data_IF_434761604423
#
_entry.id   IF_434761604423
#
_cell.length_a   1.000
_cell.length_b   1.000
_cell.length_c   1.000
_cell.angle_alpha   90.00
_cell.angle_beta   90.00
_cell.angle_gamma   90.00
#
_symmetry.space_group_name_H-M   'P 1'
#
loop_
_entity.id
_entity.type
_entity.pdbx_description
1 polymer ?
#
# COMPACT_ATOMS: atom_id res chain seq x y z
N UNK A 1 1.13 -55.54 4.30
CA UNK A 1 0.45 -54.43 3.91
C UNK A 1 0.48 -53.77 4.84
N UNK A 2 1.16 -54.01 6.50
CA UNK A 2 1.41 -52.86 7.51
C UNK A 2 2.56 -51.26 7.40
N UNK A 3 3.43 -51.97 6.01
CA UNK A 3 4.90 -51.22 5.34
C UNK A 3 4.08 -50.07 5.19
N UNK A 4 2.83 -50.40 3.82
CA UNK A 4 2.30 -49.43 2.87
C UNK A 4 1.38 -48.34 3.97
N UNK A 5 0.70 -49.07 4.91
CA UNK A 5 0.12 -48.22 5.30
C UNK A 5 0.51 -46.74 6.53
N UNK A 6 1.76 -47.59 6.85
CA UNK A 6 2.64 -46.33 7.74
C UNK A 6 3.14 -45.10 6.84
N UNK A 7 3.58 -45.70 5.55
CA UNK A 7 3.80 -44.49 5.02
C UNK A 7 2.82 -43.71 4.00
N UNK A 8 1.70 -44.40 3.78
CA UNK A 8 0.41 -43.02 3.42
C UNK A 8 0.29 -42.46 4.65
N UNK A 9 0.35 -42.66 5.43
CA UNK A 9 0.39 -42.04 6.73
C UNK A 9 0.91 -40.85 6.92
N UNK A 10 2.02 -41.46 7.04
CA UNK A 10 3.34 -40.21 7.05
C UNK A 10 3.11 -38.83 6.07
N UNK A 11 2.77 -39.46 5.15
CA UNK A 11 2.20 -38.37 3.39
C UNK A 11 1.07 -38.25 3.96
N UNK A 12 0.38 -37.99 4.62
CA UNK A 12 -1.01 -37.86 4.47
C UNK A 12 -0.31 -36.40 5.66
N UNK A 13 -0.19 -36.94 7.03
CA UNK A 13 0.61 -35.80 7.73
C UNK A 13 1.30 -34.51 6.98
N UNK A 14 2.41 -34.86 6.25
CA UNK A 14 3.20 -33.57 5.66
C UNK A 14 1.59 -33.23 4.73
N UNK A 15 1.18 -33.62 3.96
CA UNK A 15 0.45 -33.25 3.19
C UNK A 15 -0.73 -32.03 3.80
N UNK A 16 -1.90 -32.34 5.05
CA UNK A 16 -2.06 -31.56 6.19
C UNK A 16 -1.74 -30.49 6.53
N UNK A 17 0.10 -30.59 6.76
CA UNK A 17 1.16 -29.46 7.07
C UNK A 17 1.13 -28.49 6.27
N UNK A 18 1.04 -29.01 5.21
CA UNK A 18 1.57 -28.10 4.13
C UNK A 18 0.38 -27.17 3.59
N UNK A 19 -0.82 -27.56 3.97
CA UNK A 19 -2.56 -26.84 3.31
C UNK A 19 -2.35 -25.74 4.29
N UNK A 20 -1.84 -25.26 5.16
CA UNK A 20 -2.08 -24.00 6.10
C UNK A 20 -0.79 -23.27 6.45
N UNK A 21 0.56 -23.44 5.82
CA UNK A 21 1.38 -22.62 5.70
C UNK A 21 1.08 -21.24 4.79
N UNK A 22 0.09 -20.28 4.99
CA UNK A 22 0.54 -18.75 4.67
C UNK A 22 1.72 -18.23 5.33
N UNK A 23 2.74 -18.66 4.76
CA UNK A 23 4.05 -17.93 4.98
C UNK A 23 4.03 -16.35 4.90
N UNK A 24 3.41 -15.71 3.88
CA UNK A 24 2.98 -14.72 3.85
C UNK A 24 1.90 -13.71 4.51
N UNK A 25 1.90 -13.54 6.07
CA UNK A 25 1.01 -12.97 6.72
C UNK A 25 1.67 -11.63 6.99
N UNK A 26 1.17 -11.08 6.74
CA UNK A 26 1.10 -9.12 7.04
C UNK A 26 0.87 -9.22 8.54
N UNK A 27 2.13 -8.18 8.56
CA UNK A 27 2.57 -7.84 9.75
C UNK A 27 1.17 -7.55 11.05
N UNK A 28 0.71 -7.89 11.63
CA UNK A 28 -0.61 -7.05 12.48
C UNK A 28 -1.69 -7.84 12.51
N UNK A 29 -1.44 -9.21 12.51
CA UNK A 29 -2.92 -10.39 12.46
C UNK A 29 -4.05 -9.51 13.07
N UNK A 30 -5.43 -10.42 12.53
CA UNK A 30 -6.80 -10.09 13.37
C UNK A 30 -6.70 -8.94 14.42
N UNK A 31 -6.12 -9.64 15.53
CA UNK A 31 -6.30 -8.87 16.84
C UNK A 31 -5.26 -7.94 16.94
N UNK A 32 -4.58 -7.61 16.09
CA UNK A 32 -3.99 -6.25 16.11
C UNK A 32 -4.67 -4.94 15.64
N UNK A 33 -5.56 -5.01 14.85
CA UNK A 33 -6.31 -4.34 14.17
C UNK A 33 -7.46 -3.05 15.68
N UNK A 34 -7.50 -3.62 16.61
CA UNK A 34 -7.85 -2.56 18.01
C UNK A 34 -6.73 -1.73 18.43
N UNK A 35 -5.05 -2.40 18.44
CA UNK A 35 -4.35 -1.18 18.81
C UNK A 35 -3.62 -0.26 17.73
N UNK A 36 -4.00 -0.82 16.37
CA UNK A 36 -3.85 -0.31 15.19
C UNK A 36 -4.88 0.81 14.78
N UNK A 37 -6.22 0.86 15.12
CA UNK A 37 -7.22 2.03 15.28
C UNK A 37 -6.56 3.18 16.27
N UNK A 38 -6.08 3.40 16.86
CA UNK A 38 -5.53 3.93 17.86
C UNK A 38 -4.41 4.60 17.51
N UNK A 39 -3.48 4.51 16.88
CA UNK A 39 -2.22 4.74 16.26
C UNK A 39 -2.66 5.45 15.18
N UNK A 40 -1.61 6.82 15.34
CA UNK A 40 -1.70 8.10 14.03
C UNK A 40 -1.45 7.21 12.81
N UNK A 41 -2.43 7.78 12.38
CA UNK A 41 -1.93 7.11 10.72
C UNK A 41 -0.80 7.97 10.69
N UNK A 42 0.33 7.89 9.83
CA UNK A 42 1.42 8.09 9.24
C UNK A 42 1.32 8.58 7.78
N UNK A 43 1.82 9.67 7.31
CA UNK A 43 1.89 9.81 5.97
C UNK A 43 3.12 8.84 4.98
N UNK A 44 2.60 8.39 4.04
CA UNK A 44 2.97 7.17 3.25
C UNK A 44 5.09 7.40 3.49
N UNK A 45 6.10 7.06 3.22
CA UNK A 45 7.64 7.29 2.86
C UNK A 45 7.46 8.09 1.57
N UNK A 46 8.59 9.17 1.44
CA UNK A 46 9.20 9.61 0.47
C UNK A 46 9.59 9.05 -0.28
N UNK A 47 9.93 9.17 -1.43
CA UNK A 47 11.29 8.99 -2.65
C UNK A 47 11.28 9.91 -3.67
N UNK A 48 12.48 9.35 -4.09
CA UNK A 48 13.32 11.00 -4.55
C UNK A 48 13.43 12.24 -4.33
N UNK A 49 13.24 13.48 -5.08
CA UNK A 49 13.07 14.63 -4.13
C UNK A 49 11.53 14.93 -4.08
N UNK A 50 10.50 14.98 -4.72
CA UNK A 50 9.52 15.48 -4.09
C UNK A 50 8.31 14.49 -3.96
N UNK A 51 9.03 13.01 -4.66
CA UNK A 51 7.99 12.19 -4.73
C UNK A 51 7.70 11.27 -3.51
N UNK A 52 6.21 10.58 -3.79
CA UNK A 52 5.93 10.16 -2.50
C UNK A 52 5.21 8.75 -2.85
N UNK A 53 5.31 7.20 -2.08
CA UNK A 53 5.10 6.13 -2.43
C UNK A 53 4.09 5.85 -2.16
N UNK A 54 3.25 4.99 -3.55
CA UNK A 54 2.06 4.68 -3.83
C UNK A 54 1.81 3.28 -3.55
N UNK A 55 2.94 2.15 -3.62
CA UNK A 55 3.14 1.04 -3.50
C UNK A 55 4.93 0.81 -3.26
N UNK A 56 4.95 -0.43 -2.57
CA UNK A 56 6.78 -0.89 -2.82
C UNK A 56 7.48 -0.82 -4.06
N UNK A 57 7.25 -0.50 -4.98
CA UNK A 57 7.99 -0.05 -6.09
C UNK A 57 7.56 0.62 -6.98
N UNK A 58 6.50 1.64 -6.30
CA UNK A 58 6.18 2.70 -7.21
C UNK A 58 5.97 4.46 -6.54
N UNK A 59 6.77 5.22 -6.88
CA UNK A 59 7.30 6.45 -5.92
C UNK A 59 6.81 7.78 -7.50
N UNK A 60 6.18 8.37 -6.89
CA UNK A 60 5.16 9.65 -7.72
C UNK A 60 5.25 11.34 -7.17
N UNK A 61 5.23 11.66 -8.60
CA UNK A 61 5.90 13.29 -7.97
C UNK A 61 4.50 13.96 -8.37
N UNK A 62 4.44 15.10 -8.53
CA UNK A 62 3.37 15.98 -9.42
C UNK A 62 3.31 16.05 -10.62
N UNK A 63 4.50 15.77 -11.20
CA UNK A 63 4.27 15.63 -12.34
C UNK A 63 4.37 14.34 -13.37
N UNK A 64 5.08 13.28 -12.76
CA UNK A 64 5.16 11.64 -13.11
C UNK A 64 5.06 10.82 -11.82
N UNK A 65 5.18 9.36 -12.29
CA UNK A 65 5.25 7.97 -11.74
C UNK A 65 6.58 7.28 -12.09
N UNK A 66 7.51 7.03 -11.17
CA UNK A 66 8.35 5.73 -11.88
C UNK A 66 7.92 4.25 -10.86
N UNK A 67 8.16 3.62 -11.94
CA UNK A 67 8.13 2.36 -11.22
C UNK A 67 8.89 1.21 -11.76
N UNK A 68 9.27 0.80 -10.13
CA UNK A 68 10.51 -0.19 -10.76
C UNK A 68 12.15 -0.19 -10.33
N UNK A 69 11.94 1.50 -9.91
CA UNK A 69 13.45 2.11 -9.86
C UNK A 69 13.95 1.13 -8.74
N UNK A 70 15.12 0.89 -8.55
CA UNK A 70 15.87 0.71 -7.56
C UNK A 70 16.05 1.33 -6.27
N UNK A 71 16.71 2.74 -6.49
CA UNK A 71 16.54 3.59 -5.14
C UNK A 71 14.98 3.26 -5.20
N UNK A 72 13.46 3.42 -5.32
CA UNK A 72 11.93 3.78 -5.26
C UNK A 72 11.86 2.57 -4.54
N UNK A 73 12.57 1.27 -4.91
CA UNK A 73 12.00 0.10 -4.56
C UNK A 73 12.59 0.13 -2.79
N UNK A 74 13.66 0.36 -2.84
CA UNK A 74 14.38 0.45 -1.34
C UNK A 74 13.44 1.73 -0.64
N UNK A 75 13.04 2.60 -0.82
CA UNK A 75 12.22 3.79 0.04
C UNK A 75 11.44 3.20 0.72
N UNK A 76 10.34 2.78 -0.70
CA UNK A 76 8.93 2.91 -0.78
C UNK A 76 8.73 1.21 0.30
N UNK A 77 9.58 0.21 0.60
CA UNK A 77 9.35 -1.50 0.98
C UNK A 77 9.80 -0.84 2.56
N UNK A 78 10.53 0.36 2.71
CA UNK A 78 10.12 0.76 4.50
C UNK A 78 8.83 0.54 4.89
N UNK A 79 7.30 0.81 4.46
CA UNK A 79 6.58 0.92 4.50
C UNK A 79 6.11 -1.05 4.86
N UNK A 80 6.75 -1.41 4.10
CA UNK A 80 6.04 -3.02 4.36
C UNK A 80 6.08 -3.58 6.07
N UNK A 81 7.14 -2.77 6.67
CA UNK A 81 8.06 -3.17 8.03
C UNK A 81 6.79 -2.32 9.00
N UNK A 82 5.78 -1.80 8.29
CA UNK A 82 5.14 -0.76 9.68
C UNK A 82 3.70 -1.63 9.93
N UNK A 83 3.54 -1.29 10.86
CA UNK A 83 2.52 -2.10 11.81
C UNK A 83 0.74 -1.58 11.38
N UNK A 84 1.06 0.33 11.25
CA UNK A 84 0.22 0.88 10.59
C UNK A 84 0.02 1.39 8.94
N UNK A 85 -1.28 1.36 8.76
CA UNK A 85 -1.22 1.64 7.20
C UNK A 85 -0.96 3.06 6.86
N UNK A 86 -0.14 3.56 5.98
CA UNK A 86 0.18 4.90 5.47
C UNK A 86 -1.22 5.40 4.82
N UNK A 87 -0.96 6.61 4.66
CA UNK A 87 -2.18 7.38 3.87
C UNK A 87 -1.46 8.27 3.29
N UNK A 88 -2.03 8.27 2.17
CA UNK A 88 -1.76 9.25 0.87
C UNK A 88 -3.03 10.73 0.82
N UNK A 89 -2.47 11.94 0.85
CA UNK A 89 -3.00 12.94 0.64
C UNK A 89 -3.38 13.81 -0.54
N UNK A 90 -4.43 12.72 -1.37
CA UNK A 90 -4.83 12.85 -2.76
C UNK A 90 -6.19 12.30 -2.79
N UNK A 91 -6.64 13.28 -3.73
CA UNK A 91 -8.34 12.75 -4.14
C UNK A 91 -8.29 10.82 -4.78
N UNK A 92 -9.31 10.21 -4.36
CA UNK A 92 -9.39 9.00 -5.21
C UNK A 92 -10.02 8.78 -6.62
N UNK A 93 -9.40 7.88 -7.24
CA UNK A 93 -9.51 7.94 -8.88
C UNK A 93 -10.53 6.57 -9.01
N UNK A 94 -11.00 6.18 -9.86
CA UNK A 94 -11.89 5.22 -10.61
C UNK A 94 -11.45 4.56 -11.30
N UNK A 95 -10.42 4.62 -11.80
CA UNK A 95 -9.48 3.35 -12.94
C UNK A 95 -8.76 3.21 -12.36
N UNK A 96 -8.67 2.62 -11.28
CA UNK A 96 -7.81 2.18 -10.31
C UNK A 96 -8.23 1.94 -8.95
N UNK A 97 -9.06 0.03 -8.57
CA UNK A 97 -9.42 0.32 -7.75
C UNK A 97 -8.62 0.29 -6.53
N UNK A 98 -9.22 1.06 -5.30
CA UNK A 98 -8.74 1.76 -4.50
C UNK A 98 -7.49 3.05 -4.72
N UNK A 99 -7.20 3.59 -6.08
CA UNK A 99 -6.60 4.19 -6.75
C UNK A 99 -6.68 5.93 -5.81
N UNK A 100 -5.81 5.86 -5.87
CA UNK A 100 -5.42 7.71 -5.95
C UNK A 100 -5.39 8.45 -6.99
N UNK A 101 -5.54 9.79 -7.34
CA UNK A 101 -4.62 10.07 -7.96
C UNK A 101 -3.21 10.94 -7.32
N UNK A 102 -1.77 10.58 -8.50
CA UNK A 102 -1.14 10.88 -8.22
C UNK A 102 0.29 11.24 -8.60
N UNK A 103 -0.34 11.79 -9.98
CA UNK A 103 0.21 13.01 -10.75
C UNK A 103 -0.94 13.36 -11.83
N UNK A 104 -0.49 14.60 -12.54
CA UNK A 104 -1.74 15.00 -13.53
C UNK A 104 -2.10 14.40 -14.49
N UNK A 105 -3.47 13.69 -14.68
CA UNK A 105 -3.92 12.45 -15.62
C UNK A 105 -3.49 11.14 -15.24
N UNK A 106 -2.84 11.13 -13.88
CA UNK A 106 -2.50 9.76 -13.08
C UNK A 106 -3.03 9.07 -11.96
N UNK A 107 -3.87 7.88 -12.28
CA UNK A 107 -4.70 7.19 -11.25
C UNK A 107 -3.37 6.11 -10.58
N UNK A 108 -2.90 6.02 -9.25
CA UNK A 108 -1.99 5.06 -9.19
C UNK A 108 -2.75 4.39 -7.88
N UNK A 109 -2.91 2.56 -8.00
CA UNK A 109 -2.71 1.82 -6.98
C UNK A 109 -1.46 1.53 -6.20
N UNK A 110 -1.58 0.44 -5.54
CA UNK A 110 -0.12 -0.25 -5.31
C UNK A 110 0.39 -1.24 -5.67
N UNK A 111 -0.04 -1.11 -7.29
CA UNK A 111 0.65 -1.92 -7.91
C UNK A 111 0.84 -1.74 -9.43
N UNK A 112 0.09 -0.94 -9.65
CA UNK A 112 -0.01 -0.23 -10.91
C UNK A 112 -0.67 1.37 -11.02
N UNK A 113 -0.01 1.88 -12.37
CA UNK A 113 -0.96 3.42 -12.71
C UNK A 113 -1.83 3.41 -14.14
N UNK A 114 -2.68 3.81 -13.76
CA UNK A 114 -3.23 4.26 -15.20
C UNK A 114 -3.56 5.49 -15.36
N UNK A 115 -3.91 6.09 -16.79
CA UNK A 115 -3.88 7.30 -17.14
C UNK A 115 -5.58 7.57 -16.71
N UNK A 116 -5.59 8.82 -16.16
CA UNK A 116 -7.21 8.80 -15.56
C UNK A 116 -6.96 10.12 -15.83
N UNK A 117 -8.12 11.27 -16.42
CA UNK A 117 -7.92 12.48 -16.58
C UNK A 117 -8.80 13.42 -15.68
N UNK A 118 -9.55 12.31 -14.92
CA UNK A 118 -10.54 12.99 -13.89
C UNK A 118 -9.40 13.38 -12.48
N UNK A 119 -8.10 12.50 -12.58
CA UNK A 119 -6.93 13.20 -11.72
C UNK A 119 -6.36 14.53 -12.22
N UNK A 120 -6.96 15.72 -11.91
CA UNK A 120 -6.92 16.81 -12.04
C UNK A 120 -5.86 17.44 -11.01
N UNK A 121 -4.57 17.64 -10.80
CA UNK A 121 -3.88 18.50 -9.78
C UNK A 121 -4.54 19.85 -9.56
N UNK A 122 -5.42 20.43 -9.65
CA UNK A 122 -5.63 21.39 -9.09
C UNK A 122 -4.13 21.70 -7.97
N UNK A 123 -2.92 22.60 -8.04
CA UNK A 123 -2.08 22.70 -7.29
C UNK A 123 -2.86 23.61 -5.64
N UNK A 124 -2.71 22.39 -5.20
CA UNK A 124 -3.12 22.91 -3.29
C UNK A 124 -2.44 24.35 -2.90
N UNK A 125 -2.43 25.13 -3.45
CA UNK A 125 -2.20 26.59 -2.34
C UNK A 125 -4.15 27.08 -2.34
N UNK A 126 -4.98 26.34 -1.61
CA UNK A 126 -5.96 27.07 -0.86
C UNK A 126 -6.35 26.01 0.08
N UNK A 127 -5.72 25.89 1.20
CA UNK A 127 -6.46 25.81 2.48
C UNK A 127 -5.94 26.86 3.29
N UNK A 128 -6.05 28.12 3.14
CA UNK A 128 -6.63 29.68 3.76
C UNK A 128 -7.87 30.21 3.74
N UNK A 129 -8.46 30.23 4.24
CA UNK A 129 -9.81 31.11 4.15
C UNK A 129 -11.30 30.30 4.50
N UNK A 130 -11.24 30.05 5.91
CA UNK A 130 -13.07 30.20 6.81
C UNK A 130 -12.81 30.28 7.92
N UNK A 131 -12.10 30.40 8.84
CA UNK A 131 -12.45 30.50 10.17
C UNK A 131 -12.07 31.96 10.74
N UNK A 132 -12.07 33.39 10.28
CA UNK A 132 -11.52 34.20 10.97
C UNK A 132 -13.24 35.58 10.56
N UNK A 133 -14.73 34.90 10.12
CA UNK A 133 -15.53 35.94 10.52
C UNK A 133 -16.71 35.48 11.19
N UNK A 134 -16.69 35.64 12.49
CA UNK A 134 -17.86 35.92 12.97
C UNK A 134 -17.54 36.76 14.42
N UNK A 135 -17.45 37.75 14.32
CA UNK A 135 -17.23 38.90 15.46
C UNK A 135 -18.53 39.36 15.47
#
# INVERSE_FOLDING_TARGET
MHQYTLLILFIAIIQFNCACFITNCPIGGKRSLHLINNLRNHQCPRCGLTGQCFGPAICCTDLACRIGHPSDIRQCSAEDHNLTPCIIKSPTCSTVPNGRCAANGICCGTESCQIDETCSIASNQEINISQEERL
#
